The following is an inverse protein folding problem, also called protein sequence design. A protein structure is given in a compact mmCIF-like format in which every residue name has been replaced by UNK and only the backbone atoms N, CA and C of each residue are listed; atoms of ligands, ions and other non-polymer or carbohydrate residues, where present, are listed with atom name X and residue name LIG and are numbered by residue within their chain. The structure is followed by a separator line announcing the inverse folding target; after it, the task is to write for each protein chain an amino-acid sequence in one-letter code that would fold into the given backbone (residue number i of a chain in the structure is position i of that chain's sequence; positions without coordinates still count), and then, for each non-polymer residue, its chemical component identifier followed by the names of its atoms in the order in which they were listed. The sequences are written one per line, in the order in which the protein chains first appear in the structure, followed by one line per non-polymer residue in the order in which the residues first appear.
data_IF_227768103267
#
_entry.id   IF_227768103267
#
_cell.length_a   1.000
_cell.length_b   1.000
_cell.length_c   1.000
_cell.angle_alpha   90.00
_cell.angle_beta   90.00
_cell.angle_gamma   90.00
#
_symmetry.space_group_name_H-M   'P 1'
#
loop_
_entity.id
_entity.type
_entity.pdbx_description
1 polymer ?
#
# COMPACT_ATOMS: atom_id res chain seq x y z
N UNK A 1 1.94 7.61 16.78
CA UNK A 1 2.15 6.83 15.52
C UNK A 1 1.20 7.28 14.88
N UNK A 2 1.91 7.56 13.12
CA UNK A 2 0.23 7.43 12.33
C UNK A 2 0.46 6.40 11.61
N UNK A 3 -0.26 6.10 10.70
CA UNK A 3 -0.96 4.91 10.12
C UNK A 3 -1.30 5.45 8.50
N UNK A 4 -0.01 5.16 7.10
CA UNK A 4 -0.18 5.99 6.11
C UNK A 4 -0.44 4.41 5.30
N UNK A 5 -1.83 5.05 5.08
CA UNK A 5 -2.56 4.15 3.69
C UNK A 5 -2.21 4.61 2.30
N UNK A 6 -1.82 3.82 1.51
CA UNK A 6 -1.61 3.88 0.11
C UNK A 6 -2.51 3.07 -0.99
N UNK A 7 -3.01 3.69 -1.70
CA UNK A 7 -3.92 3.16 -3.06
C UNK A 7 -2.43 3.69 -4.43
N UNK A 8 -1.76 2.55 -4.96
CA UNK A 8 -1.42 2.89 -5.34
C UNK A 8 -1.30 2.28 -7.00
N UNK A 9 -1.30 3.40 -8.06
CA UNK A 9 -2.07 3.17 -9.58
C UNK A 9 -0.37 2.99 -10.56
N UNK A 10 -0.68 2.92 -11.56
CA UNK A 10 0.42 2.83 -12.65
C UNK A 10 1.20 3.81 -12.49
N UNK A 11 0.63 5.25 -12.86
CA UNK A 11 0.91 6.28 -12.71
C UNK A 11 1.23 7.29 -11.73
N UNK A 12 0.54 7.04 -10.20
CA UNK A 12 0.68 7.25 -9.37
C UNK A 12 0.37 7.28 -8.09
N UNK A 13 0.65 7.62 -6.67
CA UNK A 13 0.69 7.04 -5.56
C UNK A 13 -0.23 7.85 -5.01
N UNK A 14 -1.02 7.71 -4.46
CA UNK A 14 -1.74 8.51 -3.74
C UNK A 14 -2.02 8.04 -2.13
N UNK A 15 -1.23 9.14 -1.17
CA UNK A 15 -1.05 8.53 0.33
C UNK A 15 -2.18 9.51 1.27
N UNK A 16 -2.49 8.47 2.03
CA UNK A 16 -3.70 9.26 3.51
C UNK A 16 -2.92 8.96 4.39
N UNK A 17 -2.81 9.67 5.85
CA UNK A 17 -1.90 9.43 7.08
C UNK A 17 -3.36 9.44 7.69
N UNK A 18 -3.68 8.78 9.00
CA UNK A 18 -4.20 8.88 10.21
C UNK A 18 -3.70 8.53 11.24
N UNK A 19 -4.01 9.19 12.73
CA UNK A 19 -3.89 8.84 13.86
C UNK A 19 -3.81 8.35 14.39
N UNK A 20 -4.10 7.47 15.79
CA UNK A 20 -4.62 6.19 16.36
C UNK A 20 -5.40 6.29 16.67
N UNK A 21 -6.12 7.31 16.81
CA UNK A 21 -7.94 7.41 16.60
C UNK A 21 -8.69 7.72 15.20
N UNK A 22 -8.02 7.10 14.35
CA UNK A 22 -8.35 7.44 13.22
C UNK A 22 -8.66 8.48 12.11
N UNK A 23 -7.96 9.79 12.65
CA UNK A 23 -8.45 11.18 12.34
C UNK A 23 -7.04 11.02 11.24
N UNK A 24 -7.99 11.68 9.83
CA UNK A 24 -6.93 11.98 9.34
C UNK A 24 -6.01 13.35 8.84
N UNK A 25 -4.67 13.35 8.91
CA UNK A 25 -3.54 14.36 9.37
C UNK A 25 -3.10 14.28 8.07
N UNK A 26 -3.58 14.24 6.54
CA UNK A 26 -2.78 14.35 6.11
C UNK A 26 -2.77 13.78 4.82
N UNK A 27 -3.21 14.03 3.39
CA UNK A 27 -2.79 13.16 2.20
C UNK A 27 -1.94 13.98 1.09
N UNK A 28 -1.06 13.07 -0.11
CA UNK A 28 -0.54 13.55 -0.99
C UNK A 28 -0.79 12.75 -1.99
N UNK A 29 -0.69 12.92 -3.60
CA UNK A 29 -1.03 12.63 -3.83
C UNK A 29 0.76 12.33 -5.00
N UNK A 30 1.28 11.00 -5.54
CA UNK A 30 2.77 11.67 -6.03
C UNK A 30 3.28 10.96 -7.37
N UNK A 31 3.99 11.45 -8.21
CA UNK A 31 3.88 10.19 -9.31
C UNK A 31 4.16 8.80 -9.44
N UNK A 32 4.16 8.05 -9.72
CA UNK A 32 4.58 6.02 -9.80
C UNK A 32 5.77 6.15 -9.89
N UNK A 33 6.83 6.94 -9.46
CA UNK A 33 8.66 6.65 -9.71
C UNK A 33 9.34 7.30 -8.91
N UNK A 34 10.83 7.10 -8.80
CA UNK A 34 11.69 6.80 -8.12
C UNK A 34 11.34 8.68 -7.02
N UNK A 35 11.30 10.28 -8.19
CA UNK A 35 10.97 10.95 -7.49
C UNK A 35 9.91 10.78 -6.88
N UNK A 36 8.84 10.34 -6.89
CA UNK A 36 7.50 10.85 -6.50
C UNK A 36 7.46 9.92 -5.20
N UNK A 37 8.21 9.11 -5.55
CA UNK A 37 8.73 7.74 -4.12
C UNK A 37 9.35 8.84 -3.20
N UNK A 38 9.95 9.55 -3.50
CA UNK A 38 10.92 10.58 -2.45
C UNK A 38 10.18 11.05 -2.38
N UNK A 39 8.96 11.89 -2.64
CA UNK A 39 8.25 13.03 -1.61
C UNK A 39 7.38 12.49 -0.76
N UNK A 40 6.92 11.47 -1.32
CA UNK A 40 5.87 10.51 -0.34
C UNK A 40 6.59 10.36 1.03
N UNK A 41 8.05 9.56 0.86
CA UNK A 41 8.64 9.46 1.96
C UNK A 41 8.92 10.86 2.72
N UNK A 42 9.63 11.63 2.12
CA UNK A 42 9.68 13.04 2.79
C UNK A 42 8.41 13.77 3.27
N UNK A 43 7.12 13.66 3.29
CA UNK A 43 6.25 14.14 3.57
C UNK A 43 5.33 13.13 4.65
N UNK A 44 5.55 12.15 4.49
CA UNK A 44 5.50 11.00 5.86
C UNK A 44 6.65 11.36 6.94
N UNK A 45 7.65 11.91 6.64
CA UNK A 45 8.53 11.86 7.68
C UNK A 45 8.27 12.97 8.63
N UNK A 46 7.73 14.00 7.41
CA UNK A 46 7.56 15.46 8.65
C UNK A 46 5.91 15.15 8.77
N UNK A 47 4.93 13.95 9.01
CA UNK A 47 3.86 14.28 10.04
C UNK A 47 4.42 13.22 11.62
N UNK A 48 5.06 12.66 11.12
CA UNK A 48 5.36 11.70 12.71
C UNK A 48 6.84 11.15 12.41
N UNK A 49 7.30 10.50 13.53
CA UNK A 49 8.58 10.16 13.80
C UNK A 49 8.33 8.55 13.87
N UNK A 50 7.24 8.14 14.43
CA UNK A 50 6.61 6.77 14.51
C UNK A 50 5.82 6.63 13.48
N UNK A 51 5.56 6.07 12.30
CA UNK A 51 4.53 5.45 11.16
C UNK A 51 4.80 4.06 10.19
N UNK A 52 3.83 3.96 10.24
CA UNK A 52 3.76 2.53 9.25
C UNK A 52 2.70 2.91 8.02
N UNK A 53 3.53 1.85 7.26
CA UNK A 53 2.98 2.47 5.89
C UNK A 53 2.12 1.01 5.62
N UNK A 54 0.65 1.13 5.12
CA UNK A 54 0.14 -0.35 4.55
C UNK A 54 -0.37 0.24 3.62
N UNK A 55 -0.01 -1.04 2.44
CA UNK A 55 -0.57 -1.20 0.93
C UNK A 55 -1.21 -1.99 0.82
N UNK A 56 -2.21 -1.83 -0.40
CA UNK A 56 -3.10 -3.14 -0.95
C UNK A 56 -2.54 -3.90 -1.46
N UNK A 57 -2.38 -4.79 -0.95
CA UNK A 57 -2.03 -6.28 -2.15
C UNK A 57 -2.37 -6.41 -3.36
N UNK A 58 -2.07 -4.96 -4.12
CA UNK A 58 -2.77 -5.28 -5.71
C UNK A 58 -1.38 -5.83 -6.04
N UNK A 59 -1.73 -6.93 -7.02
CA UNK A 59 -0.79 -7.55 -8.30
C UNK A 59 0.34 -6.00 -8.98
N UNK A 60 1.62 -6.25 -8.81
CA UNK A 60 2.63 -6.01 -9.99
C UNK A 60 2.53 -4.24 -9.92
N UNK A 61 1.74 -3.54 -8.71
CA UNK A 61 1.85 -1.95 -8.71
C UNK A 61 2.42 -1.55 -8.07
N UNK A 62 2.35 -2.14 -6.56
CA UNK A 62 2.98 -1.53 -5.45
C UNK A 62 4.20 -1.44 -5.30
N UNK A 63 5.09 -2.49 -6.19
CA UNK A 63 6.53 -3.38 -5.72
C UNK A 63 8.02 -2.10 -5.75
N UNK A 64 7.53 -1.19 -6.39
CA UNK A 64 8.74 -0.71 -6.62
C UNK A 64 8.53 0.44 -5.35
N UNK A 65 7.36 1.05 -4.79
CA UNK A 65 7.03 1.51 -3.80
C UNK A 65 7.62 0.93 -2.73
N UNK A 66 7.12 -0.17 -2.62
CA UNK A 66 7.45 -0.94 -1.23
C UNK A 66 9.26 -1.04 -1.10
N UNK A 67 9.35 -1.48 -2.54
CA UNK A 67 11.15 -1.74 -2.06
C UNK A 67 11.67 -0.82 -1.86
N UNK A 68 11.14 0.46 -2.16
CA UNK A 68 12.06 1.79 -1.88
C UNK A 68 11.73 1.70 -0.43
N UNK A 69 10.60 2.33 0.13
CA UNK A 69 10.38 2.12 1.42
C UNK A 69 11.18 1.32 2.45
N UNK A 70 11.39 -0.04 2.53
CA UNK A 70 11.98 -0.73 2.56
C UNK A 70 13.00 -0.51 3.17
N UNK A 71 14.16 -0.53 1.99
CA UNK A 71 15.33 0.72 1.84
C UNK A 71 15.53 1.14 2.89
N UNK A 72 14.80 2.05 3.20
CA UNK A 72 15.20 3.28 3.75
C UNK A 72 14.34 2.71 5.24
N UNK A 73 14.63 1.46 5.25
CA UNK A 73 14.06 1.23 7.31
C UNK A 73 12.74 2.16 7.38
N UNK A 74 11.66 2.21 6.28
CA UNK A 74 10.36 2.32 6.67
C UNK A 74 9.74 1.01 6.95
N UNK A 75 8.49 1.03 8.02
CA UNK A 75 8.16 -0.05 8.41
C UNK A 75 6.75 -0.74 7.30
N UNK A 76 6.55 -1.60 6.45
CA UNK A 76 5.44 -1.71 5.49
C UNK A 76 5.21 -2.63 5.64
N UNK A 77 3.17 -2.32 5.86
CA UNK A 77 2.33 -4.12 5.85
C UNK A 77 1.29 -4.24 4.81
N UNK A 78 1.25 -4.80 4.56
CA UNK A 78 0.12 -5.64 3.63
C UNK A 78 -1.16 -5.76 4.21
N UNK A 79 -2.28 -4.95 3.28
CA UNK A 79 -3.66 -5.07 3.75
C UNK A 79 -4.05 -6.25 2.53
N UNK A 80 -4.84 -7.10 3.04
CA UNK A 80 -5.38 -8.18 1.65
C UNK A 80 -6.69 -7.81 1.62
N UNK A 81 -7.01 -7.99 0.14
CA UNK A 81 -8.38 -6.99 -0.83
C UNK A 81 -9.43 -7.34 -0.04
N UNK A 82 -9.38 -8.70 0.59
CA UNK A 82 -10.81 -8.90 2.01
C UNK A 82 -10.87 -8.20 2.60
N UNK A 83 -9.68 -8.11 3.34
CA UNK A 83 -9.57 -7.23 4.13
C UNK A 83 -10.60 -5.43 3.72
N UNK A 84 -10.83 -5.33 3.32
CA UNK A 84 -11.14 -3.81 2.56
C UNK A 84 -12.31 -3.70 1.68
N UNK A 85 -13.15 -5.07 1.95
CA UNK A 85 -14.33 -5.39 1.29
C UNK A 85 -15.27 -5.08 2.57
N UNK A 86 -14.95 -4.52 3.61
CA UNK A 86 -15.96 -3.89 4.77
C UNK A 86 -15.58 -1.99 4.75
N UNK A 87 -14.51 -2.11 4.37
CA UNK A 87 -14.30 -0.63 4.44
C UNK A 87 -15.51 0.14 2.79
N UNK A 88 -15.01 -0.67 2.11
CA UNK A 88 -15.55 -0.31 0.55
C UNK A 88 -17.39 -0.04 0.81
N UNK A 89 -17.90 -1.36 1.47
CA UNK A 89 -19.39 -1.07 1.85
C UNK A 89 -19.44 0.04 2.41
N UNK A 90 -19.35 0.67 3.81
CA UNK A 90 -19.28 2.24 3.88
C UNK A 90 -18.92 3.51 2.76
N UNK A 91 -18.78 3.17 2.32
CA UNK A 91 -17.72 4.29 1.30
C UNK A 91 -18.98 4.23 0.45
N UNK A 92 -19.94 3.57 0.01
CA UNK A 92 -20.38 3.12 -1.09
C UNK A 92 -21.73 5.00 -1.48
N UNK A 93 -21.92 5.36 -0.88
CA UNK A 93 -22.30 6.65 -0.83
C UNK A 93 -22.14 8.00 -1.02
N UNK A 94 -20.31 7.93 -1.23
CA UNK A 94 -19.72 9.31 -1.87
C UNK A 94 -18.56 8.56 -2.60
N UNK A 95 -18.67 8.91 -4.07
CA UNK A 95 -17.81 9.09 -4.98
C UNK A 95 -16.60 8.33 -5.16
N UNK A 96 -16.10 7.54 -6.02
CA UNK A 96 -14.82 6.58 -5.80
C UNK A 96 -13.96 7.89 -6.65
N UNK A 97 -12.51 7.93 -5.57
CA UNK A 97 -11.24 9.07 -5.78
C UNK A 97 -10.09 8.24 -4.93
N UNK A 98 -9.23 8.24 -5.36
CA UNK A 98 -7.94 7.85 -5.06
C UNK A 98 -7.67 8.48 -3.29
N UNK A 99 -7.84 9.48 -3.21
CA UNK A 99 -7.83 9.90 -1.81
C UNK A 99 -8.85 9.16 -0.64
N UNK A 100 -9.60 8.74 -1.11
CA UNK A 100 -10.83 7.96 -0.49
C UNK A 100 -10.18 6.48 0.10
N UNK A 101 -9.87 5.72 -0.96
CA UNK A 101 -9.30 4.55 -1.03
C UNK A 101 -7.72 4.45 -0.12
N UNK A 102 -7.17 5.54 0.10
CA UNK A 102 -5.98 5.68 0.23
C UNK A 102 -6.37 5.75 1.80
N UNK A 103 -7.53 6.54 2.37
CA UNK A 103 -7.77 6.70 3.50
C UNK A 103 -8.57 5.44 4.02
N UNK A 104 -9.25 4.52 3.44
CA UNK A 104 -9.96 3.57 3.69
C UNK A 104 -8.37 2.66 3.90
N UNK A 105 -7.45 2.39 3.56
CA UNK A 105 -6.52 1.85 3.51
C UNK A 105 -6.23 1.79 4.94
N UNK A 106 -5.60 3.27 5.06
CA UNK A 106 -5.39 3.89 6.66
C UNK A 106 -5.87 3.19 7.61
N UNK A 107 -7.45 3.59 7.46
CA UNK A 107 -8.27 3.01 8.23
C UNK A 107 -8.68 1.67 8.78
N UNK A 108 -8.33 0.80 7.57
CA UNK A 108 -8.55 -0.28 7.47
C UNK A 108 -7.16 -1.18 8.11
N UNK A 109 -5.78 -0.73 8.12
CA UNK A 109 -5.02 -1.61 8.89
C UNK A 109 -5.21 -0.78 10.17
N UNK A 110 -5.28 0.23 10.27
CA UNK A 110 -5.57 0.36 12.04
C UNK A 110 -6.17 -0.52 12.83
N UNK A 111 -7.67 -0.45 12.24
CA UNK A 111 -8.38 -1.06 13.03
C UNK A 111 -8.00 -2.84 12.65
N UNK A 112 -7.65 -3.60 11.96
CA UNK A 112 -6.91 -4.96 11.71
C UNK A 112 -5.62 -4.93 13.00
N UNK A 113 -5.25 -3.77 13.45
CA UNK A 113 -3.98 -3.42 14.20
C UNK A 113 -2.54 -3.71 13.28
N UNK A 114 -2.19 -3.10 12.70
CA UNK A 114 -0.84 -2.95 12.23
C UNK A 114 0.34 -4.17 12.47
N UNK A 115 0.21 -4.65 13.52
CA UNK A 115 0.75 -5.64 14.57
C UNK A 115 0.66 -6.68 13.99
N UNK A 116 -0.73 -6.80 13.34
CA UNK A 116 -0.94 -8.04 13.02
C UNK A 116 -1.09 -8.49 11.41
N UNK A 117 -1.00 -7.44 10.84
CA UNK A 117 -0.73 -7.82 9.49
C UNK A 117 0.54 -8.06 9.18
N UNK A 118 0.95 -8.78 7.67
CA UNK A 118 2.11 -9.65 7.54
C UNK A 118 2.56 -8.26 6.97
N UNK A 119 4.32 -7.96 7.38
CA UNK A 119 4.84 -6.98 7.09
C UNK A 119 5.49 -7.13 5.82
N UNK A 120 6.27 -6.60 4.74
CA UNK A 120 6.85 -6.32 3.93
C UNK A 120 8.20 -6.50 4.02
N UNK A 121 8.71 -7.45 3.57
CA UNK A 121 10.63 -7.74 3.07
C UNK A 121 10.71 -8.20 2.15
N UNK A 122 12.66 -7.60 1.95
CA UNK A 122 13.12 -7.11 0.89
C UNK A 122 13.78 -9.02 0.20
N UNK A 123 14.13 -9.75 1.44
CA UNK A 123 14.56 -11.27 1.45
C UNK A 123 13.66 -12.13 2.14
N UNK A 124 13.76 -13.08 2.23
CA UNK A 124 13.18 -14.48 2.97
C UNK A 124 11.86 -15.56 1.66
N UNK A 125 11.52 -16.39 2.82
CA UNK A 125 10.83 -17.43 1.82
C UNK A 125 9.19 -16.83 1.19
N UNK A 126 9.17 -15.44 1.98
CA UNK A 126 7.94 -14.67 1.31
C UNK A 126 7.71 -14.23 0.43
N UNK A 127 9.06 -13.93 -0.10
CA UNK A 127 9.41 -13.09 -1.23
C UNK A 127 9.27 -14.27 -2.34
N UNK A 128 9.92 -15.28 -1.84
CA UNK A 128 10.64 -16.54 -3.15
C UNK A 128 9.45 -16.88 -3.57
N UNK A 129 8.28 -17.22 -2.58
CA UNK A 129 6.89 -17.77 -3.03
C UNK A 129 6.38 -16.74 -3.84
N UNK A 130 6.28 -15.98 -3.38
CA UNK A 130 5.56 -14.78 -4.28
C UNK A 130 6.11 -14.44 -5.60
N UNK A 131 7.54 -14.19 -5.48
CA UNK A 131 8.48 -14.10 -7.23
C UNK A 131 7.90 -15.57 -7.87
N UNK A 132 7.73 -16.31 -7.28
CA UNK A 132 7.25 -18.12 -7.89
C UNK A 132 5.69 -17.86 -8.37
N UNK A 133 5.16 -17.22 -7.68
CA UNK A 133 3.83 -16.98 -8.29
C UNK A 133 3.74 -16.20 -8.91
N UNK A 134 4.10 -14.87 -8.94
CA UNK A 134 4.07 -13.89 -9.59
C UNK A 134 4.57 -14.15 -11.39
N UNK A 135 5.47 -14.92 -11.54
CA UNK A 135 6.37 -16.16 -12.59
C UNK A 135 5.39 -17.10 -13.02
N UNK A 136 4.73 -17.82 -12.42
CA UNK A 136 3.99 -18.36 -12.62
C UNK A 136 2.37 -17.77 -13.69
N UNK A 137 1.82 -16.63 -12.55
CA UNK A 137 0.79 -15.96 -13.75
C UNK A 137 1.30 -14.94 -15.01
N UNK A 138 2.88 -15.00 -14.83
CA UNK A 138 2.86 -14.19 -16.59
C UNK A 138 3.28 -15.60 -17.26
N UNK A 139 3.61 -16.53 -16.74
CA UNK A 139 3.42 -17.95 -17.79
C UNK A 139 2.36 -18.03 -18.71
N UNK A 140 1.40 -18.31 -17.38
CA UNK A 140 0.27 -18.22 -17.61
C UNK A 140 -0.17 -17.31 -18.95
N UNK A 141 -0.28 -16.00 -18.82
CA UNK A 141 -0.54 -15.39 -19.93
C UNK A 141 -0.10 -15.24 -20.90
N UNK A 142 1.80 -15.79 -21.17
CA UNK A 142 2.17 -15.68 -22.18
C UNK A 142 1.61 -17.08 -22.84
N UNK A 143 1.37 -18.13 -22.58
CA UNK A 143 0.65 -19.36 -23.02
C UNK A 143 -0.87 -19.06 -23.28
N UNK A 144 -1.82 -17.98 -22.68
CA UNK A 144 -2.89 -17.62 -23.24
C UNK A 144 -3.02 -16.82 -24.61
N UNK A 145 -1.88 -16.19 -24.90
CA UNK A 145 -1.37 -15.50 -26.31
C UNK A 145 -0.65 -15.64 -26.81
N UNK A 146 -0.38 -17.37 -26.69
CA UNK A 146 0.63 -18.11 -27.84
C UNK A 146 -1.04 -19.28 -28.26
N UNK A 147 -2.02 -18.89 -27.99
CA UNK A 147 -3.12 -20.09 -28.11
C UNK A 147 -4.32 -19.38 -28.87
#
# INVERSE_FOLDING_TARGET
MVTIGVDPHKQTHTAAAVNDLGVETGQLTAPARPAGNGQLLQWARALDAERVWAIEDVRNVSGSLERFLIDRGETVVRLAPQLMAGARRGARTRGKSDPIDALAIARAALREGVENLPTARLAGPEREIRMLAMYRERLLDMRIRLV
#
